data_IF_431088564524
#
_entry.id   IF_431088564524
#
_cell.length_a   1.000
_cell.length_b   1.000
_cell.length_c   1.000
_cell.angle_alpha   90.00
_cell.angle_beta   90.00
_cell.angle_gamma   90.00
#
_symmetry.space_group_name_H-M   'P 1'
#
loop_
_entity.id
_entity.type
_entity.pdbx_description
1 polymer ?
#
# COMPACT_ATOMS: atom_id res chain seq x y z
N UNK A 1 28.74 -5.20 3.03
CA UNK A 1 27.17 -5.71 2.08
C UNK A 1 26.49 -5.72 3.12
N UNK A 2 25.74 -4.61 2.82
CA UNK A 2 24.46 -4.56 3.44
C UNK A 2 23.44 -6.17 3.64
N UNK A 3 22.86 -6.17 4.74
CA UNK A 3 22.67 -7.84 5.11
C UNK A 3 21.04 -7.83 4.26
N UNK A 4 20.80 -9.09 3.48
CA UNK A 4 19.96 -9.09 2.66
C UNK A 4 18.47 -8.74 3.12
N UNK A 5 18.37 -9.48 4.47
CA UNK A 5 17.79 -9.23 5.43
C UNK A 5 16.96 -7.38 5.04
N UNK A 6 17.97 -6.17 5.65
CA UNK A 6 17.80 -5.46 5.72
C UNK A 6 17.57 -4.73 4.18
N UNK A 7 17.42 -5.34 3.33
CA UNK A 7 17.57 -4.66 2.21
C UNK A 7 16.18 -5.18 1.43
N UNK A 8 15.97 -5.72 1.90
CA UNK A 8 14.45 -6.66 1.80
C UNK A 8 13.71 -6.08 2.40
N UNK A 9 13.75 -5.53 3.81
CA UNK A 9 12.60 -4.88 4.50
C UNK A 9 12.48 -3.57 3.78
N UNK A 10 13.76 -2.70 3.30
CA UNK A 10 13.46 -1.27 2.97
C UNK A 10 13.11 -1.34 1.43
N UNK A 11 12.64 -2.67 0.88
CA UNK A 11 12.14 -2.30 -0.02
C UNK A 11 10.55 -2.86 -0.01
N UNK A 12 10.81 -3.16 0.90
CA UNK A 12 9.32 -3.71 1.44
C UNK A 12 8.32 -2.28 1.94
N UNK A 13 8.92 -1.06 2.64
CA UNK A 13 8.66 -0.06 3.33
C UNK A 13 8.52 0.69 1.86
N UNK A 14 9.53 0.78 1.09
CA UNK A 14 9.17 1.48 -0.34
C UNK A 14 8.29 1.34 -1.08
N UNK A 15 7.52 -0.28 -1.31
CA UNK A 15 6.78 -0.16 -1.95
C UNK A 15 5.02 -0.35 -0.84
N UNK A 16 5.21 -0.53 0.33
CA UNK A 16 4.15 0.11 0.89
C UNK A 16 4.03 1.56 1.16
N UNK A 17 4.74 2.45 0.87
CA UNK A 17 4.71 4.21 0.72
C UNK A 17 4.20 4.26 -0.94
N UNK A 18 4.43 3.66 -1.78
CA UNK A 18 3.72 3.54 -3.18
C UNK A 18 2.49 3.17 -3.36
N UNK A 19 2.28 2.26 -2.54
CA UNK A 19 0.99 1.64 -2.33
C UNK A 19 -0.07 2.39 -1.95
N UNK A 20 0.56 3.05 -0.75
CA UNK A 20 -0.57 4.05 -0.07
C UNK A 20 -0.50 5.11 -0.87
N UNK A 21 0.34 5.25 -1.36
CA UNK A 21 0.64 6.59 -2.77
C UNK A 21 -0.31 6.54 -3.41
N UNK A 22 -0.35 5.44 -4.59
CA UNK A 22 -1.39 4.87 -5.15
C UNK A 22 -2.91 4.80 -4.88
N UNK A 23 -3.16 4.21 -3.86
CA UNK A 23 -4.42 4.54 -3.36
C UNK A 23 -5.09 5.48 -2.72
N UNK A 24 -4.35 6.66 -2.30
CA UNK A 24 -4.30 8.10 -2.10
C UNK A 24 -4.83 9.09 -3.34
N UNK A 25 -3.53 8.40 -4.25
CA UNK A 25 -4.14 9.09 -6.02
C UNK A 25 -5.46 8.89 -6.40
N UNK A 26 -5.83 6.99 -6.28
CA UNK A 26 -7.43 6.94 -6.91
C UNK A 26 -8.74 7.59 -5.81
N UNK A 27 -7.70 7.85 -4.89
CA UNK A 27 -9.62 7.75 -3.98
C UNK A 27 -9.30 9.54 -4.32
N UNK A 28 -8.73 10.25 -4.42
CA UNK A 28 -8.86 11.76 -5.29
C UNK A 28 -9.00 11.60 -6.26
N UNK A 29 -8.96 10.74 -7.01
CA UNK A 29 -9.29 10.91 -8.87
C UNK A 29 -11.10 10.42 -8.49
N UNK A 30 -11.25 9.21 -7.70
CA UNK A 30 -12.88 9.01 -7.26
C UNK A 30 -13.48 10.25 -7.02
N UNK A 31 -12.79 10.63 -5.78
CA UNK A 31 -13.92 12.10 -5.38
C UNK A 31 -13.92 12.94 -6.25
N UNK A 32 -13.40 13.28 -7.35
CA UNK A 32 -13.67 14.25 -8.54
C UNK A 32 -14.57 14.15 -10.26
N UNK A 33 -14.91 12.71 -9.56
CA UNK A 33 -15.74 12.12 -10.88
C UNK A 33 -16.98 12.71 -10.39
N UNK A 34 -17.96 13.15 -11.92
CA UNK A 34 -19.58 13.60 -11.69
C UNK A 34 -20.36 12.28 -12.04
N UNK A 35 -21.44 12.71 -12.06
CA UNK A 35 -22.27 11.75 -12.29
C UNK A 35 -22.80 11.40 -13.04
N UNK A 36 -22.25 11.98 -14.57
CA UNK A 36 -22.49 11.30 -16.02
C UNK A 36 -22.26 9.77 -16.08
N UNK A 37 -22.81 9.34 -17.23
CA UNK A 37 -22.79 7.62 -17.28
C UNK A 37 -21.17 7.26 -17.70
N UNK A 38 -20.23 7.92 -18.29
CA UNK A 38 -18.48 8.15 -18.41
C UNK A 38 -18.08 8.13 -17.25
N UNK A 39 -18.37 8.92 -16.54
CA UNK A 39 -17.85 8.82 -15.00
C UNK A 39 -18.45 7.96 -14.28
N UNK A 40 -19.55 7.49 -14.12
CA UNK A 40 -20.28 5.93 -13.72
C UNK A 40 -19.14 5.02 -13.50
N UNK A 41 -18.58 4.81 -15.36
CA UNK A 41 -17.75 4.03 -15.52
C UNK A 41 -16.44 4.22 -14.54
N UNK A 42 -16.12 5.34 -15.40
CA UNK A 42 -14.66 5.09 -14.78
C UNK A 42 -14.74 5.67 -12.79
N UNK A 43 -15.87 5.44 -12.31
CA UNK A 43 -15.72 5.44 -10.71
C UNK A 43 -15.96 3.97 -10.54
N UNK A 44 -16.83 3.15 -11.31
CA UNK A 44 -16.61 1.60 -11.14
C UNK A 44 -15.06 0.88 -10.92
N UNK A 45 -14.38 1.96 -12.35
CA UNK A 45 -12.95 0.99 -12.41
C UNK A 45 -12.03 1.60 -10.90
N UNK A 46 -11.94 2.50 -10.77
CA UNK A 46 -11.20 3.03 -9.70
C UNK A 46 -11.75 2.59 -8.49
N UNK A 47 -12.87 1.79 -7.76
CA UNK A 47 -13.47 1.59 -7.08
C UNK A 47 -13.19 -0.13 -6.75
N UNK A 48 -12.96 -0.65 -8.50
CA UNK A 48 -12.24 -2.35 -8.13
C UNK A 48 -10.68 -2.02 -8.42
N UNK A 49 -10.15 -0.93 -8.62
CA UNK A 49 -8.32 -0.91 -8.52
C UNK A 49 -8.21 -0.71 -7.00
N UNK A 50 -9.22 0.33 -6.33
CA UNK A 50 -8.98 0.30 -4.88
C UNK A 50 -8.99 -1.11 -3.73
N UNK A 51 -10.16 -1.28 -3.83
CA UNK A 51 -10.44 -2.77 -3.69
C UNK A 51 -9.43 -4.00 -3.69
N UNK A 52 -8.53 -3.63 -5.19
CA UNK A 52 -7.88 -5.07 -5.01
C UNK A 52 -6.21 -4.34 -4.69
N UNK A 53 -6.02 -3.12 -4.37
CA UNK A 53 -4.90 -2.37 -3.79
C UNK A 53 -4.70 -2.25 -1.83
N UNK A 54 -5.94 -2.76 -1.66
CA UNK A 54 -6.67 -2.46 0.00
C UNK A 54 -5.68 -3.88 0.11
N UNK A 55 -6.14 -5.07 -0.14
CA UNK A 55 -5.26 -5.94 0.63
C UNK A 55 -3.57 -6.55 0.41
N UNK A 56 -3.12 -5.79 -0.49
CA UNK A 56 -1.92 -5.52 -0.95
C UNK A 56 -0.69 -4.53 -0.14
N UNK A 57 -1.47 -3.04 0.12
CA UNK A 57 -1.40 -2.46 1.88
C UNK A 57 -0.99 -3.09 2.82
N UNK A 58 -2.51 -4.01 3.26
CA UNK A 58 -2.68 -4.82 4.62
C UNK A 58 -1.74 -5.69 4.31
N UNK A 59 -0.82 -6.62 3.37
CA UNK A 59 0.12 -7.47 3.38
C UNK A 59 1.31 -6.91 3.75
N UNK A 60 1.37 -5.43 3.02
CA UNK A 60 2.62 -4.89 3.55
C UNK A 60 3.19 -4.29 4.66
N UNK A 61 1.99 -3.60 5.21
CA UNK A 61 1.62 -3.18 6.79
C UNK A 61 2.16 -4.25 7.59
N UNK A 62 1.62 -5.87 7.14
CA UNK A 62 2.03 -6.74 8.12
C UNK A 62 3.57 -7.21 7.98
N UNK A 63 3.79 -7.04 7.18
CA UNK A 63 5.89 -6.82 6.79
C UNK A 63 6.36 -6.44 7.37
N UNK A 64 5.69 -5.16 7.50
CA UNK A 64 6.15 -4.11 8.81
C UNK A 64 5.73 -4.24 10.51
N UNK A 65 4.89 -4.80 11.04
CA UNK A 65 4.59 -4.90 11.92
C UNK A 65 5.38 -6.44 12.49
N UNK A 66 5.52 -7.87 11.42
CA UNK A 66 6.79 -8.69 11.67
C UNK A 66 8.18 -8.17 11.51
N UNK A 67 8.61 -7.08 11.07
CA UNK A 67 9.95 -6.96 11.33
C UNK A 67 9.79 -5.92 12.58
N UNK A 68 9.18 -5.11 12.97
CA UNK A 68 8.92 -4.72 14.43
C UNK A 68 9.68 -5.62 15.56
N UNK A 69 8.44 -6.85 15.31
CA UNK A 69 8.49 -7.83 16.22
C UNK A 69 9.79 -8.72 16.52
N UNK A 70 10.27 -9.10 15.18
CA UNK A 70 11.41 -9.46 15.24
C UNK A 70 12.69 -8.62 15.90
N UNK A 71 12.62 -6.96 15.60
CA UNK A 71 13.83 -6.36 16.46
C UNK A 71 13.76 -6.19 17.74
N UNK A 72 12.06 -6.14 18.40
CA UNK A 72 12.19 -6.12 19.47
C UNK A 72 12.56 -7.38 20.47
N UNK A 73 12.43 -8.79 19.64
CA UNK A 73 12.84 -9.70 20.20
C UNK A 73 14.31 -10.10 19.52
N UNK A 74 14.82 -10.18 19.15
CA UNK A 74 16.76 -9.82 18.39
C UNK A 74 17.80 -8.90 18.93
N UNK A 75 17.17 -7.36 18.58
CA UNK A 75 17.76 -6.54 19.19
C UNK A 75 17.79 -5.78 20.59
N UNK A 76 17.00 -6.20 21.40
CA UNK A 76 16.48 -5.94 22.20
C UNK A 76 16.53 -3.86 22.29
N UNK A 77 16.09 -3.37 21.61
CA UNK A 77 15.62 -2.00 21.76
C UNK A 77 14.15 -2.07 22.11
#
# INVERSE_FOLDING_TARGET
MRDIYHETIDRAFSALAYAEGMYEILRIWLETLGDNERDKQKSRIVTALITLLEPVINELQEIETLHDRYNEQHTGE
#
